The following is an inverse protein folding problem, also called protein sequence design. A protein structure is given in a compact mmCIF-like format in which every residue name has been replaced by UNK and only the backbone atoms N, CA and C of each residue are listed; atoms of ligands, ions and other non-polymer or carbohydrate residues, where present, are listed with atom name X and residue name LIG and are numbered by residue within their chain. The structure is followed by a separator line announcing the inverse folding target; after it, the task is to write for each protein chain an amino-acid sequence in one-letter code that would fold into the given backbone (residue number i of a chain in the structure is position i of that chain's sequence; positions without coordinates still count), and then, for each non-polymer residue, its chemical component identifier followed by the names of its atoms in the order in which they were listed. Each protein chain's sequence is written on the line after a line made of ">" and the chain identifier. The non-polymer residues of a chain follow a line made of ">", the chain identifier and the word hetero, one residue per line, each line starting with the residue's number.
data_IF_211185180357
#
_entry.id   IF_211185180357
#
_cell.length_a   1.000
_cell.length_b   1.000
_cell.length_c   1.000
_cell.angle_alpha   90.00
_cell.angle_beta   90.00
_cell.angle_gamma   90.00
#
_symmetry.space_group_name_H-M   'P 1'
#
loop_
_entity.id
_entity.type
_entity.pdbx_description
1 polymer ?
#
# COMPACT_ATOMS: atom_id res chain seq x y z
N UNK A 1 -8.23 25.00 22.02
CA UNK A 1 -7.40 25.20 21.49
C UNK A 1 -7.12 24.29 19.73
N UNK A 2 -8.28 24.32 19.29
CA UNK A 2 -8.54 23.26 17.80
C UNK A 2 -8.06 24.05 16.41
N UNK A 3 -7.16 23.90 15.69
CA UNK A 3 -6.58 24.29 14.45
C UNK A 3 -6.42 22.69 13.34
N UNK A 4 -7.68 23.35 12.34
CA UNK A 4 -7.93 23.26 11.19
C UNK A 4 -7.50 21.67 10.91
N UNK A 5 -8.91 21.36 10.46
CA UNK A 5 -8.81 20.12 8.97
C UNK A 5 -9.46 20.90 8.19
N UNK A 6 -8.60 21.46 7.30
CA UNK A 6 -9.01 21.81 5.43
C UNK A 6 -8.10 21.64 4.85
N UNK A 7 -9.14 20.86 4.01
CA UNK A 7 -8.36 20.53 2.16
C UNK A 7 -8.88 19.66 2.11
N UNK A 8 -9.34 18.73 1.97
CA UNK A 8 -9.87 17.72 1.23
C UNK A 8 -11.50 17.87 0.53
N UNK A 9 -12.22 19.20 0.40
CA UNK A 9 -13.27 19.11 0.04
C UNK A 9 -13.08 20.34 -1.78
N UNK A 10 -12.20 20.39 -2.06
CA UNK A 10 -12.02 21.40 -3.52
C UNK A 10 -11.23 20.72 -4.42
N UNK A 11 -12.22 19.88 -4.92
CA UNK A 11 -12.10 19.92 -6.64
C UNK A 11 -12.81 18.43 -7.10
N UNK A 12 -14.08 18.78 -6.64
CA UNK A 12 -14.98 17.36 -7.48
C UNK A 12 -16.35 18.38 -7.69
N UNK A 13 -15.93 19.94 -7.91
CA UNK A 13 -17.59 20.30 -8.24
C UNK A 13 -17.34 21.50 -9.51
N UNK A 14 -16.79 21.06 -10.70
CA UNK A 14 -16.50 21.37 -12.05
C UNK A 14 -16.93 20.41 -13.40
N UNK A 15 -18.13 19.55 -13.14
CA UNK A 15 -18.65 19.07 -13.97
C UNK A 15 -20.08 18.62 -13.27
N UNK A 16 -21.14 19.37 -13.31
CA UNK A 16 -22.72 19.06 -13.01
C UNK A 16 -23.10 20.68 -13.82
N UNK A 17 -23.37 20.77 -15.16
CA UNK A 17 -23.89 22.21 -15.43
C UNK A 17 -25.19 22.11 -15.15
N UNK A 18 -25.68 23.24 -15.19
CA UNK A 18 -27.23 23.72 -14.49
C UNK A 18 -28.55 23.33 -15.31
N UNK A 19 -29.25 22.39 -14.21
CA UNK A 19 -30.46 22.32 -14.62
C UNK A 19 -31.38 21.53 -13.79
N UNK A 20 -32.63 23.13 -13.41
CA UNK A 20 -33.78 22.78 -12.64
C UNK A 20 -33.74 21.66 -11.52
N UNK A 21 -33.74 22.52 -10.09
CA UNK A 21 -34.45 21.93 -8.84
C UNK A 21 -35.65 21.39 -9.00
N UNK A 22 -36.05 20.24 -8.38
CA UNK A 22 -37.01 19.91 -7.43
C UNK A 22 -37.08 18.49 -7.09
N UNK A 23 -37.53 19.07 -5.70
CA UNK A 23 -37.89 17.94 -5.13
C UNK A 23 -36.91 16.64 -4.60
N UNK A 24 -36.24 17.08 -3.65
CA UNK A 24 -35.49 16.05 -2.60
C UNK A 24 -35.66 16.27 -1.16
N UNK A 25 -36.54 15.56 -0.46
CA UNK A 25 -36.82 15.72 0.84
C UNK A 25 -35.49 15.99 1.81
N UNK A 26 -35.01 17.05 2.51
CA UNK A 26 -33.77 17.51 3.42
C UNK A 26 -33.24 16.58 4.30
N UNK A 27 -33.72 15.47 4.28
CA UNK A 27 -33.25 14.47 5.02
C UNK A 27 -32.28 13.39 4.94
N UNK A 28 -31.06 13.17 5.54
CA UNK A 28 -30.08 12.33 5.09
C UNK A 28 -28.94 12.35 3.87
N UNK A 29 -28.25 14.27 4.32
CA UNK A 29 -27.07 14.15 4.32
C UNK A 29 -25.86 13.83 5.60
N UNK A 30 -26.31 12.87 6.29
CA UNK A 30 -25.86 11.79 7.12
C UNK A 30 -24.41 11.22 6.40
N UNK A 31 -23.19 11.96 6.07
CA UNK A 31 -21.68 11.53 5.58
C UNK A 31 -21.21 9.70 5.77
N UNK A 32 -22.18 9.07 5.10
CA UNK A 32 -22.16 7.44 5.45
C UNK A 32 -20.63 7.60 5.21
N UNK A 33 -19.45 7.06 6.45
CA UNK A 33 -18.65 7.22 5.83
C UNK A 33 -18.37 5.81 4.79
N UNK A 34 -17.41 6.58 4.22
CA UNK A 34 -17.28 5.55 2.91
C UNK A 34 -16.18 4.28 3.10
N UNK A 35 -17.14 2.80 2.79
CA UNK A 35 -16.28 1.91 3.03
C UNK A 35 -14.90 1.74 3.27
N UNK A 36 -14.05 1.69 4.60
CA UNK A 36 -12.75 2.16 4.57
C UNK A 36 -11.94 0.59 3.98
N UNK A 37 -11.02 1.07 2.67
CA UNK A 37 -10.43 -0.26 2.37
C UNK A 37 -9.30 0.31 2.98
N UNK A 38 -9.02 -1.44 4.14
CA UNK A 38 -7.47 -1.44 4.47
C UNK A 38 -6.64 -2.44 3.52
N UNK A 39 -5.44 -1.81 3.42
CA UNK A 39 -4.49 -2.11 2.83
C UNK A 39 -3.66 -3.08 3.91
N UNK A 40 -3.13 -4.92 3.67
CA UNK A 40 -2.73 -5.40 4.08
C UNK A 40 -1.24 -5.66 3.82
N UNK A 41 -0.52 -4.82 3.64
CA UNK A 41 1.29 -5.47 3.05
C UNK A 41 1.90 -6.20 3.75
N UNK A 42 2.50 -7.59 3.37
CA UNK A 42 2.88 -8.54 3.54
C UNK A 42 4.31 -8.74 2.82
N UNK A 43 5.74 -8.55 3.69
CA UNK A 43 6.92 -9.06 3.18
C UNK A 43 7.25 -10.33 3.22
N UNK A 44 7.75 -10.99 2.63
CA UNK A 44 7.89 -12.55 2.40
C UNK A 44 9.37 -12.97 1.90
N UNK A 45 9.96 -14.15 1.77
CA UNK A 45 11.02 -14.60 1.32
C UNK A 45 10.37 -15.94 0.13
N UNK A 46 10.68 -16.29 -0.98
CA UNK A 46 10.18 -16.94 -1.78
C UNK A 46 10.86 -18.27 -1.43
N UNK A 47 11.98 -18.35 -0.57
CA UNK A 47 12.65 -19.50 -0.44
C UNK A 47 11.86 -20.12 0.84
N UNK A 48 11.00 -19.68 1.27
CA UNK A 48 10.31 -20.11 2.56
C UNK A 48 9.11 -20.71 2.86
N UNK A 49 8.21 -20.41 1.29
CA UNK A 49 7.28 -20.77 1.03
C UNK A 49 5.89 -20.06 1.89
N UNK A 50 6.34 -19.36 2.87
CA UNK A 50 5.58 -18.70 3.85
C UNK A 50 4.10 -17.89 4.03
N UNK A 51 4.29 -17.53 2.33
CA UNK A 51 3.17 -16.68 2.18
C UNK A 51 1.58 -17.49 1.05
N UNK A 52 2.05 -18.79 1.02
CA UNK A 52 1.30 -19.54 0.19
C UNK A 52 -0.10 -19.95 0.28
N UNK A 53 0.28 -20.39 1.52
CA UNK A 53 -1.25 -20.75 2.50
C UNK A 53 -2.25 -19.40 2.84
N UNK A 54 -1.10 -18.45 2.68
CA UNK A 54 -2.06 -17.09 3.07
C UNK A 54 -2.62 -16.48 2.32
N UNK A 55 -1.82 -16.40 1.07
CA UNK A 55 -1.98 -16.40 -0.46
C UNK A 55 -3.43 -17.15 -0.65
N UNK A 56 -3.55 -18.10 -0.63
CA UNK A 56 -4.51 -19.00 -1.10
C UNK A 56 -6.00 -19.05 -0.77
N UNK A 57 -6.11 -18.51 0.81
CA UNK A 57 -7.14 -18.19 1.51
C UNK A 57 -7.63 -16.46 0.98
N UNK A 58 -6.81 -15.55 0.80
CA UNK A 58 -7.16 -14.10 1.00
C UNK A 58 -7.21 -13.47 -0.89
N UNK A 59 -6.39 -14.71 -1.71
CA UNK A 59 -5.88 -13.68 -2.75
C UNK A 59 -5.39 -12.62 -2.42
N UNK A 60 -5.32 -11.69 -3.51
CA UNK A 60 -4.39 -10.08 -3.79
C UNK A 60 -3.44 -10.07 -4.43
N UNK A 61 -2.58 -9.18 -4.23
CA UNK A 61 -1.09 -8.91 -5.44
C UNK A 61 -0.65 -9.54 -4.61
N UNK A 62 0.69 -10.16 -5.63
CA UNK A 62 1.97 -11.08 -5.36
C UNK A 62 2.82 -9.88 -6.10
N UNK A 63 3.66 -9.02 -5.50
CA UNK A 63 4.89 -8.06 -6.04
C UNK A 63 6.27 -8.70 -6.12
N UNK A 64 6.94 -9.41 -7.18
CA UNK A 64 7.85 -9.73 -6.73
C UNK A 64 8.93 -8.85 -7.07
N UNK A 65 9.71 -8.35 -6.15
CA UNK A 65 11.01 -7.48 -6.11
C UNK A 65 12.04 -8.13 -6.54
N UNK A 66 12.58 -9.54 -6.89
CA UNK A 66 13.79 -10.08 -7.11
C UNK A 66 14.78 -8.66 -8.55
N UNK A 67 13.96 -8.53 -9.15
CA UNK A 67 14.58 -7.70 -9.99
C UNK A 67 15.38 -6.21 -9.36
N UNK A 68 15.27 -5.52 -8.09
CA UNK A 68 15.46 -4.59 -7.49
C UNK A 68 16.61 -5.26 -7.14
N UNK A 69 17.77 -4.28 -6.93
CA UNK A 69 19.21 -4.50 -6.98
C UNK A 69 19.72 -4.54 -5.55
N UNK A 70 20.51 -6.30 -5.46
CA UNK A 70 20.65 -6.49 -4.09
C UNK A 70 22.05 -6.23 -3.28
N UNK A 71 21.09 -5.60 -2.19
CA UNK A 71 22.13 -5.32 -1.10
C UNK A 71 22.78 -6.86 -0.52
N UNK A 72 22.82 -7.71 -0.69
CA UNK A 72 23.47 -9.00 0.15
C UNK A 72 24.73 -9.13 -0.40
N UNK A 73 25.01 -8.67 -1.84
CA UNK A 73 26.51 -8.89 -2.44
C UNK A 73 27.35 -7.57 -1.54
N UNK A 74 27.06 -6.78 -0.68
CA UNK A 74 27.91 -6.14 0.18
C UNK A 74 27.68 -6.36 1.27
N UNK A 75 29.08 -6.56 1.86
CA UNK A 75 29.27 -7.58 3.08
C UNK A 75 28.44 -6.95 4.34
N UNK A 76 29.07 -5.47 4.27
CA UNK A 76 28.22 -4.78 5.44
C UNK A 76 27.10 -4.13 5.48
N UNK A 77 26.08 -4.56 4.66
CA UNK A 77 24.62 -4.75 4.56
C UNK A 77 23.96 -6.00 4.21
N UNK A 78 24.64 -7.40 4.19
CA UNK A 78 23.92 -8.52 4.86
C UNK A 78 23.45 -8.79 5.58
N UNK A 79 24.00 -8.37 6.42
CA UNK A 79 23.28 -8.33 8.47
C UNK A 79 22.24 -7.84 8.87
N UNK A 80 21.96 -6.84 8.10
CA UNK A 80 20.49 -5.38 8.52
C UNK A 80 19.63 -6.08 7.75
N UNK A 81 18.74 -5.90 7.68
CA UNK A 81 17.07 -5.28 7.11
C UNK A 81 16.97 -4.68 6.17
N UNK A 82 15.67 -4.58 5.71
CA UNK A 82 14.93 -3.49 4.60
C UNK A 82 14.27 -2.43 5.49
N UNK A 83 14.30 -2.90 7.01
CA UNK A 83 13.61 -1.44 7.96
C UNK A 83 15.36 -0.59 8.16
N UNK A 84 15.90 -1.31 8.32
CA UNK A 84 17.31 -0.70 8.97
C UNK A 84 18.06 0.53 7.56
N UNK A 85 18.06 1.55 8.67
CA UNK A 85 19.23 2.63 7.71
C UNK A 85 19.79 2.78 6.85
N UNK A 86 20.83 1.60 7.20
CA UNK A 86 21.84 1.73 5.56
C UNK A 86 21.31 0.36 4.97
N UNK A 87 19.86 0.09 4.64
CA UNK A 87 19.47 -0.75 3.65
C UNK A 87 18.32 0.41 3.18
N UNK A 88 17.97 1.39 3.74
CA UNK A 88 17.22 2.28 3.38
C UNK A 88 17.94 3.51 2.56
N UNK A 89 19.38 3.75 3.07
CA UNK A 89 20.25 4.36 2.47
C UNK A 89 20.40 3.66 1.06
N UNK A 90 21.10 2.57 1.28
CA UNK A 90 21.21 1.93 -0.54
C UNK A 90 20.21 1.79 -1.87
N UNK A 91 19.12 1.67 -1.40
CA UNK A 91 18.33 1.34 -1.81
C UNK A 91 17.28 3.02 -2.79
N UNK A 92 17.73 3.72 -1.23
CA UNK A 92 16.97 5.22 -1.95
C UNK A 92 18.36 6.36 -3.13
N UNK A 93 19.38 5.41 -3.22
CA UNK A 93 20.37 6.03 -4.41
C UNK A 93 20.32 5.44 -5.86
N UNK A 94 19.06 4.37 -5.97
CA UNK A 94 18.72 3.94 -7.01
C UNK A 94 17.26 4.00 -7.22
N UNK A 95 17.01 4.79 -8.66
CA UNK A 95 16.22 5.40 -9.25
C UNK A 95 14.73 4.01 -9.81
N UNK A 96 15.62 3.16 -10.06
CA UNK A 96 15.03 1.58 -10.45
C UNK A 96 13.92 1.18 -9.22
N UNK A 97 14.30 1.59 -7.97
CA UNK A 97 13.55 1.25 -6.92
C UNK A 97 12.40 2.27 -6.69
N UNK A 98 12.87 3.47 -7.23
CA UNK A 98 11.92 4.64 -6.79
C UNK A 98 10.84 4.22 -7.70
N UNK A 99 11.35 4.16 -8.90
CA UNK A 99 10.26 4.13 -9.87
C UNK A 99 9.31 2.95 -9.71
N UNK A 100 9.75 1.51 -9.51
CA UNK A 100 9.21 0.09 -8.90
C UNK A 100 8.14 0.36 -7.90
N UNK A 101 8.29 1.25 -6.83
CA UNK A 101 7.87 1.96 -6.07
C UNK A 101 6.08 2.74 -5.92
N UNK A 102 6.93 3.98 -7.51
CA UNK A 102 5.57 4.44 -7.84
C UNK A 102 4.51 3.73 -8.64
N UNK A 103 4.94 2.70 -9.67
CA UNK A 103 4.53 2.25 -10.19
C UNK A 103 3.41 1.49 -9.41
N UNK A 104 3.94 0.90 -8.78
CA UNK A 104 2.91 -0.46 -7.45
C UNK A 104 2.22 0.43 -6.58
N UNK A 105 2.48 1.50 -6.11
CA UNK A 105 1.75 2.51 -5.50
C UNK A 105 0.53 2.88 -6.67
N UNK A 106 1.20 3.40 -7.51
CA UNK A 106 -0.44 3.49 -8.49
C UNK A 106 -1.47 2.70 -9.34
N UNK A 107 -0.91 1.28 -8.84
CA UNK A 107 -1.38 0.06 -8.85
C UNK A 107 -2.85 -0.05 -8.46
N UNK A 108 -1.85 0.23 -6.95
CA UNK A 108 -2.67 -0.52 -5.87
C UNK A 108 -3.70 0.51 -5.57
N UNK A 109 -3.28 2.14 -5.50
CA UNK A 109 -4.77 3.12 -5.76
C UNK A 109 -5.59 3.03 -6.82
N UNK A 110 -5.07 2.51 -8.20
CA UNK A 110 -6.39 2.42 -8.84
C UNK A 110 -7.20 0.95 -8.90
N UNK A 111 -6.58 0.24 -8.11
CA UNK A 111 -7.65 -1.31 -7.28
C UNK A 111 -8.70 -0.70 -6.70
N UNK A 112 -8.05 0.08 -5.32
CA UNK A 112 -8.56 0.21 -4.57
C UNK A 112 -9.92 1.48 -4.89
N UNK A 113 -9.80 1.89 -6.38
CA UNK A 113 -10.75 3.17 -6.24
C UNK A 113 -11.45 3.24 -7.54
N UNK A 114 -10.94 1.38 -7.80
CA UNK A 114 -12.14 0.72 -8.65
C UNK A 114 -13.15 -0.20 -7.75
N UNK A 115 -12.62 -0.81 -6.67
CA UNK A 115 -13.39 -1.29 -5.60
C UNK A 115 -14.65 -0.51 -4.96
N UNK A 116 -13.83 0.99 -4.62
CA UNK A 116 -14.99 1.90 -3.76
C UNK A 116 -15.88 2.37 -4.61
N UNK A 117 -16.11 2.42 -6.22
CA UNK A 117 -16.71 2.82 -7.49
C UNK A 117 -17.94 1.97 -6.94
N UNK A 118 -17.89 0.33 -6.80
CA UNK A 118 -18.78 -0.73 -6.92
C UNK A 118 -19.63 -0.62 -5.96
N UNK A 119 -19.55 0.25 -5.00
CA UNK A 119 -20.57 0.28 -3.86
C UNK A 119 -20.62 -0.68 -2.80
N UNK A 120 -19.89 -1.48 -2.66
CA UNK A 120 -20.35 -2.85 -2.19
C UNK A 120 -20.65 -2.16 -0.65
N UNK A 121 -21.32 -2.89 0.01
CA UNK A 121 -21.56 -2.31 1.54
C UNK A 121 -20.44 -2.95 2.51
N UNK A 122 -19.99 -3.60 1.74
CA UNK A 122 -18.70 -4.58 3.11
C UNK A 122 -17.27 -3.75 3.08
N UNK A 123 -16.56 -4.04 4.20
CA UNK A 123 -15.46 -3.42 4.13
C UNK A 123 -14.15 -4.52 3.34
N UNK A 124 -13.56 -3.62 2.85
CA UNK A 124 -12.68 -4.22 1.66
C UNK A 124 -11.15 -4.41 2.11
N UNK A 125 -10.99 -5.52 2.22
CA UNK A 125 -9.49 -5.86 2.70
C UNK A 125 -8.65 -6.20 1.63
N UNK A 126 -7.61 -5.66 1.32
CA UNK A 126 -6.97 -5.89 0.13
C UNK A 126 -5.21 -6.42 0.59
N UNK A 127 -5.27 -7.72 0.63
CA UNK A 127 -3.44 -8.07 0.76
C UNK A 127 -2.52 -8.13 -0.14
N UNK A 128 -1.75 -7.45 -0.07
CA UNK A 128 -0.19 -7.00 -1.03
C UNK A 128 0.63 -8.05 0.04
N UNK A 129 1.43 -9.03 -1.19
CA UNK A 129 2.48 -9.73 -0.44
C UNK A 129 3.85 -9.59 -1.42
N UNK A 130 4.68 -9.19 -0.84
CA UNK A 130 5.85 -8.39 -1.44
C UNK A 130 6.91 -9.36 -1.15
N UNK A 131 7.35 -10.25 -2.37
CA UNK A 131 8.41 -11.41 -2.14
C UNK A 131 9.57 -10.93 -3.36
N UNK A 132 11.01 -10.95 -1.40
CA UNK A 132 12.42 -11.74 -2.43
C UNK A 132 12.63 -12.86 -2.10
N UNK A 133 14.20 -13.11 -2.56
CA UNK A 133 14.66 -14.68 -2.26
C UNK A 133 14.44 -14.63 -0.64
N UNK A 134 15.08 -14.36 0.24
CA UNK A 134 15.24 -14.57 1.12
C UNK A 134 14.32 -13.73 2.47
N UNK A 135 13.59 -12.97 1.67
CA UNK A 135 12.47 -12.09 2.69
C UNK A 135 12.90 -11.22 3.96
N UNK A 136 14.66 -10.66 3.78
CA UNK A 136 15.33 -10.01 4.70
C UNK A 136 15.46 -8.56 4.25
N UNK A 137 15.47 -8.35 2.84
CA UNK A 137 16.03 -6.76 2.15
C UNK A 137 15.18 -6.21 1.56
N UNK A 138 14.75 -6.59 0.40
CA UNK A 138 14.37 -5.96 -0.89
C UNK A 138 12.72 -5.85 -0.32
N UNK A 139 11.91 -6.74 -0.17
CA UNK A 139 10.45 -7.49 -0.27
C UNK A 139 10.26 -6.27 1.46
N UNK A 140 11.15 -6.67 2.30
CA UNK A 140 10.79 -5.68 3.63
C UNK A 140 10.71 -4.23 3.29
N UNK A 141 11.73 -4.02 2.75
CA UNK A 141 12.04 -1.96 2.16
C UNK A 141 10.73 -1.67 1.33
N UNK A 142 10.65 -2.43 0.28
CA UNK A 142 9.43 -2.50 -0.56
C UNK A 142 7.70 -1.80 0.36
N UNK A 143 7.97 -3.02 1.35
CA UNK A 143 6.54 -2.95 2.18
C UNK A 143 6.30 -1.40 3.17
N UNK A 144 7.62 -1.39 3.42
CA UNK A 144 7.31 -0.24 4.34
C UNK A 144 7.46 0.95 3.68
N UNK A 145 8.23 1.12 2.77
CA UNK A 145 8.34 2.29 2.26
C UNK A 145 6.73 2.75 1.76
N UNK A 146 6.08 1.65 1.06
CA UNK A 146 4.58 1.50 0.43
C UNK A 146 3.94 2.03 1.37
N UNK A 147 3.74 0.83 2.61
CA UNK A 147 3.21 1.69 3.63
C UNK A 147 2.61 3.01 4.24
N UNK A 148 4.59 3.52 4.23
CA UNK A 148 4.34 5.15 4.93
C UNK A 148 3.82 6.06 3.74
N UNK A 149 4.29 5.71 2.98
CA UNK A 149 3.11 6.82 1.25
C UNK A 149 2.05 6.70 1.68
N UNK A 150 1.11 5.25 1.89
CA UNK A 150 0.38 5.35 1.78
C UNK A 150 -0.59 5.59 3.01
N UNK A 151 0.03 5.60 4.11
CA UNK A 151 -0.59 5.82 5.59
C UNK A 151 -0.28 7.74 5.40
N UNK A 152 0.50 8.48 5.05
CA UNK A 152 0.77 9.59 4.83
C UNK A 152 -0.55 10.56 3.48
N UNK A 153 -0.94 9.52 2.51
CA UNK A 153 -1.84 9.70 1.52
C UNK A 153 -2.89 9.80 2.01
N UNK A 154 -3.61 9.10 3.32
CA UNK A 154 -4.61 9.10 4.06
C UNK A 154 -5.29 7.83 4.07
N UNK A 155 -4.51 6.32 3.26
CA UNK A 155 -4.93 5.36 3.42
C UNK A 155 -4.95 4.36 4.92
N UNK A 156 -5.72 3.62 5.02
CA UNK A 156 -5.81 2.65 6.13
C UNK A 156 -4.41 1.36 5.45
N UNK A 157 -3.44 0.93 6.54
CA UNK A 157 -2.21 -0.13 6.17
C UNK A 157 -2.03 -0.99 7.04
N UNK A 158 -2.03 -1.94 6.97
CA UNK A 158 -1.09 -2.95 7.72
C UNK A 158 -0.19 -4.03 7.49
N UNK A 159 1.08 -3.46 7.96
CA UNK A 159 2.40 -4.07 8.10
C UNK A 159 2.65 -5.36 8.57
N UNK A 160 2.96 -6.46 8.13
CA UNK A 160 3.71 -7.61 8.61
C UNK A 160 4.89 -8.08 7.46
N UNK A 161 5.86 -8.63 7.91
CA UNK A 161 7.05 -9.12 7.74
C UNK A 161 6.98 -10.78 8.25
N UNK A 162 7.00 -11.75 7.55
CA UNK A 162 6.76 -13.17 7.69
C UNK A 162 7.96 -14.03 8.04
N UNK A 163 9.04 -13.12 7.32
CA UNK A 163 10.54 -13.92 7.36
C UNK A 163 11.34 -13.23 7.47
N UNK A 164 11.15 -11.93 8.01
CA UNK A 164 12.79 -10.96 8.64
C UNK A 164 13.30 -11.81 9.22
N UNK A 165 13.12 -12.51 10.45
CA UNK A 165 14.25 -12.84 11.43
C UNK A 165 14.71 -14.86 10.85
N UNK A 166 14.18 -15.18 9.64
CA UNK A 166 14.56 -16.02 9.29
C UNK A 166 15.77 -16.24 8.62
N UNK A 167 16.87 -17.13 8.65
CA UNK A 167 17.63 -17.31 8.24
C UNK A 167 17.70 -17.79 6.54
#
# INVERSE_FOLDING_TARGET
>A
CRICLGNLQCRVNSILGSDSASSYPSFFLMSQPVPTATLHFHSFGFKHNSVYEKFQLTGGFVVDCRALPNPYWVEELSAFSGKDQPIRKFFSEHDSVGNFIEATKNLLIATVAAHQKKQLSDPFCMPVYFGCTGGKHRSVYIAESLSQILIKSGYDCKLTHLDIEKE
#
